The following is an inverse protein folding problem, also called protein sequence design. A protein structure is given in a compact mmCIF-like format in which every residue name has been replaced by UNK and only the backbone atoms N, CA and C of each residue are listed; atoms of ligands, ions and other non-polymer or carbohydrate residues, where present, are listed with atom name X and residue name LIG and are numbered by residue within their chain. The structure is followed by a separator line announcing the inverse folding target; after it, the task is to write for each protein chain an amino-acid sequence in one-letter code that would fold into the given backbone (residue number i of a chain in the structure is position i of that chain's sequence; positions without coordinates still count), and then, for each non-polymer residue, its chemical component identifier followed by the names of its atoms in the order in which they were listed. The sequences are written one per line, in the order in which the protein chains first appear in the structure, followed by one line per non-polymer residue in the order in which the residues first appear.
data_IF_940862979676
#
_entry.id   IF_940862979676
#
_cell.length_a   1.000
_cell.length_b   1.000
_cell.length_c   1.000
_cell.angle_alpha   90.00
_cell.angle_beta   90.00
_cell.angle_gamma   90.00
#
_symmetry.space_group_name_H-M   'P 1'
#
loop_
_entity.id
_entity.type
_entity.pdbx_description
1 polymer ?
#
# COMPACT_ATOMS: atom_id res chain seq x y z
N UNK A 1 13.65 10.63 20.12
CA UNK A 1 12.98 9.48 20.28
C UNK A 1 11.82 8.77 19.65
N UNK A 2 11.85 8.17 18.68
CA UNK A 2 10.49 7.93 17.46
C UNK A 2 10.38 6.68 18.44
N UNK A 3 9.73 7.06 18.86
CA UNK A 3 7.93 5.96 19.12
C UNK A 3 7.06 6.40 18.14
N UNK A 4 7.72 5.61 16.98
CA UNK A 4 6.52 5.23 15.93
C UNK A 4 5.40 4.77 16.94
N UNK A 5 4.26 5.47 17.73
CA UNK A 5 2.94 4.98 17.87
C UNK A 5 2.24 4.82 16.67
N UNK A 6 1.87 3.53 15.89
CA UNK A 6 1.23 3.09 15.64
C UNK A 6 -0.40 2.72 16.38
N UNK A 7 -0.68 3.74 16.67
CA UNK A 7 -1.99 3.64 17.67
C UNK A 7 -2.79 5.23 17.20
N UNK A 8 -3.86 4.93 15.86
CA UNK A 8 -5.15 5.72 16.28
C UNK A 8 -6.14 4.27 16.15
N UNK A 9 -6.46 4.05 17.44
CA UNK A 9 -8.04 3.27 17.75
C UNK A 9 -8.75 4.51 17.94
N UNK A 10 -9.56 4.35 16.13
CA UNK A 10 -11.07 5.27 17.06
C UNK A 10 -11.80 4.21 17.44
N UNK A 11 -11.32 3.87 18.82
CA UNK A 11 -12.04 2.63 19.99
C UNK A 11 -13.61 3.44 20.24
N UNK A 12 -14.30 3.12 19.45
CA UNK A 12 -15.90 2.76 19.90
C UNK A 12 -15.87 2.05 21.21
N UNK A 13 -16.68 3.09 22.56
CA UNK A 13 -17.04 3.09 23.56
C UNK A 13 -17.40 1.58 23.87
N UNK A 14 -16.73 -0.06 24.25
CA UNK A 14 -16.88 -0.63 24.53
C UNK A 14 -16.80 -1.45 26.03
N UNK A 15 -17.96 -1.07 27.02
CA UNK A 15 -17.82 -1.55 28.35
C UNK A 15 -17.26 -2.83 29.14
N UNK A 16 -16.64 -3.04 29.07
CA UNK A 16 -15.93 -3.92 30.22
C UNK A 16 -15.66 -5.77 29.84
N UNK A 17 -14.75 -5.97 29.93
CA UNK A 17 -14.15 -6.68 31.41
C UNK A 17 -12.55 -6.59 31.54
N UNK A 18 -12.68 -6.61 32.77
CA UNK A 18 -10.82 -6.53 33.54
C UNK A 18 -10.35 -7.55 32.33
N UNK A 19 -9.05 -6.90 31.95
CA UNK A 19 -7.53 -7.48 30.90
C UNK A 19 -6.27 -7.11 32.03
N UNK A 20 -5.85 -8.17 32.63
CA UNK A 20 -4.14 -7.79 32.63
C UNK A 20 -3.54 -7.13 31.93
N UNK A 21 -2.82 -6.26 32.50
CA UNK A 21 -1.78 -5.03 31.91
C UNK A 21 -0.31 -5.64 32.26
N UNK A 22 -0.28 -6.72 31.24
CA UNK A 22 1.03 -6.90 30.66
C UNK A 22 1.68 -5.67 30.72
N UNK A 23 2.68 -5.43 31.66
CA UNK A 23 3.50 -3.82 31.58
C UNK A 23 4.01 -4.09 29.65
N UNK A 24 4.41 -3.06 28.92
CA UNK A 24 5.24 -3.33 27.68
C UNK A 24 6.70 -3.45 27.57
N UNK A 25 7.66 -4.86 27.06
CA UNK A 25 8.66 -5.22 27.66
C UNK A 25 9.52 -4.40 27.48
N UNK A 26 10.42 -3.62 27.61
CA UNK A 26 11.35 -2.64 27.00
C UNK A 26 11.87 -2.55 26.20
N UNK A 27 11.61 -1.62 24.94
CA UNK A 27 12.24 -1.43 23.76
C UNK A 27 13.99 -1.83 23.77
N UNK A 28 13.88 -2.75 22.99
CA UNK A 28 15.71 -3.46 22.99
C UNK A 28 16.59 -2.01 22.48
N UNK A 29 17.26 -1.37 23.04
CA UNK A 29 18.19 -0.45 22.50
C UNK A 29 19.22 -0.73 21.86
N UNK A 30 19.15 -1.68 21.55
CA UNK A 30 20.62 -2.00 20.51
C UNK A 30 20.14 -2.40 18.68
N UNK A 31 18.64 -1.78 18.87
CA UNK A 31 18.43 -1.26 17.22
C UNK A 31 19.37 0.07 17.05
N UNK A 32 20.17 -0.23 16.12
CA UNK A 32 21.23 1.28 15.60
C UNK A 32 20.12 1.52 14.77
N UNK A 33 19.53 2.80 14.93
CA UNK A 33 18.68 4.01 14.48
C UNK A 33 18.83 3.50 12.84
N UNK A 34 17.88 2.84 11.48
CA UNK A 34 17.86 2.88 10.41
C UNK A 34 18.75 4.42 10.01
N UNK A 35 19.48 4.29 9.07
CA UNK A 35 20.20 5.24 8.27
C UNK A 35 19.21 6.35 7.41
N UNK A 36 18.83 7.39 7.41
CA UNK A 36 17.85 8.29 7.13
C UNK A 36 18.56 8.38 5.09
N UNK A 37 17.75 8.32 4.33
CA UNK A 37 18.09 9.28 3.10
C UNK A 37 17.45 10.54 3.07
N UNK A 38 18.02 11.60 2.83
CA UNK A 38 17.97 13.43 2.59
C UNK A 38 17.95 13.08 1.13
N UNK A 39 17.21 13.84 0.54
CA UNK A 39 16.87 13.83 -1.14
C UNK A 39 17.08 15.29 -1.24
N UNK A 40 17.08 15.97 -2.13
CA UNK A 40 18.25 15.14 -3.25
C UNK A 40 20.05 14.74 -2.76
N UNK A 41 20.39 13.96 -3.34
CA UNK A 41 21.65 13.09 -2.64
C UNK A 41 22.59 14.43 -3.15
N UNK A 42 24.09 14.91 -2.30
CA UNK A 42 24.99 15.87 -2.99
C UNK A 42 25.27 15.99 -4.48
N UNK A 43 24.81 15.22 -5.47
CA UNK A 43 24.81 14.99 -6.58
C UNK A 43 24.30 15.51 -7.27
N UNK A 44 23.09 15.74 -6.76
CA UNK A 44 21.49 16.16 -7.58
C UNK A 44 20.57 14.74 -7.63
N UNK A 45 20.84 13.59 -7.13
CA UNK A 45 20.03 12.74 -7.71
C UNK A 45 18.73 12.56 -6.57
N UNK A 46 17.61 12.09 -7.02
CA UNK A 46 16.70 12.20 -5.90
C UNK A 46 16.64 10.14 -5.75
N UNK A 47 17.36 9.25 -6.52
CA UNK A 47 17.56 8.07 -6.00
C UNK A 47 18.56 7.31 -5.47
N UNK A 48 18.33 6.70 -4.26
CA UNK A 48 20.23 6.00 -3.24
C UNK A 48 20.51 5.50 -4.14
N UNK A 49 22.19 5.45 -4.07
CA UNK A 49 22.94 4.23 -4.52
C UNK A 49 22.44 2.74 -4.06
N UNK A 50 22.55 3.07 -3.31
CA UNK A 50 21.99 1.71 -2.47
C UNK A 50 20.61 1.77 -1.72
N UNK A 51 19.60 0.49 -1.84
CA UNK A 51 18.73 0.03 -2.34
C UNK A 51 18.46 -0.70 -0.69
N UNK A 52 17.63 -1.42 0.19
CA UNK A 52 17.22 -2.27 0.81
C UNK A 52 16.46 -3.09 0.42
N UNK A 53 16.49 -4.48 0.51
CA UNK A 53 15.76 -5.56 -0.19
C UNK A 53 14.80 -6.07 1.00
N UNK A 54 13.10 -6.09 0.35
CA UNK A 54 11.91 -6.47 1.27
C UNK A 54 12.57 -8.19 1.10
N UNK A 55 12.22 -9.27 2.34
CA UNK A 55 11.90 -10.03 2.32
C UNK A 55 10.97 -10.86 1.52
N UNK A 56 11.30 -11.71 0.94
CA UNK A 56 10.39 -12.79 -0.07
C UNK A 56 9.40 -13.42 0.72
N UNK A 57 8.34 -13.88 0.75
CA UNK A 57 7.23 -13.79 1.39
C UNK A 57 7.73 -15.41 2.00
N UNK A 58 7.46 -16.24 3.01
CA UNK A 58 7.81 -17.74 2.96
C UNK A 58 7.11 -17.98 4.66
N UNK A 59 6.52 -19.54 4.54
CA UNK A 59 5.33 -20.32 5.60
C UNK A 59 4.50 -20.56 4.68
N UNK A 60 3.51 -20.43 6.27
CA UNK A 60 2.10 -20.96 5.52
C UNK A 60 1.23 -20.42 6.52
N UNK A 61 0.33 -19.23 5.74
CA UNK A 61 -0.45 -18.63 5.88
C UNK A 61 -2.14 -18.94 5.62
N UNK A 62 -3.07 -18.31 6.35
CA UNK A 62 -4.03 -18.14 6.11
C UNK A 62 -5.15 -17.26 5.63
N UNK A 63 -5.93 -17.12 4.45
CA UNK A 63 -7.29 -16.48 4.08
C UNK A 63 -8.49 -16.97 4.45
N UNK A 64 -9.27 -15.68 4.87
CA UNK A 64 -10.81 -16.41 5.87
C UNK A 64 -11.67 -16.25 4.45
N UNK A 65 -12.28 -16.87 3.87
CA UNK A 65 -13.64 -16.77 2.72
C UNK A 65 -14.84 -16.40 3.52
N UNK A 66 -15.98 -15.18 3.97
CA UNK A 66 -16.43 -15.55 4.95
C UNK A 66 -17.72 -16.56 3.77
N UNK A 67 -18.64 -17.44 4.61
CA UNK A 67 -19.44 -18.48 4.31
C UNK A 67 -18.83 -19.21 3.60
N UNK A 68 -17.32 -19.31 3.06
CA UNK A 68 -16.96 -20.94 2.73
C UNK A 68 -16.03 -21.49 3.38
N UNK A 69 -15.08 -20.53 4.13
CA UNK A 69 -14.34 -21.79 4.73
C UNK A 69 -12.86 -20.67 5.09
N UNK A 70 -12.13 -21.16 6.05
CA UNK A 70 -10.79 -20.57 5.98
C UNK A 70 -9.56 -21.88 5.49
N UNK A 71 -8.91 -21.42 4.81
CA UNK A 71 -8.03 -21.97 4.19
C UNK A 71 -6.33 -21.66 3.78
N UNK A 72 -5.56 -22.28 4.17
CA UNK A 72 -4.50 -22.39 4.35
C UNK A 72 -3.32 -22.52 3.43
N UNK A 73 -2.29 -21.42 2.79
CA UNK A 73 -1.45 -21.63 1.58
C UNK A 73 -0.05 -21.53 1.93
N UNK A 74 0.67 -22.19 1.43
CA UNK A 74 2.34 -21.61 1.03
C UNK A 74 3.36 -20.61 0.58
N UNK A 75 3.29 -19.71 1.06
CA UNK A 75 3.80 -18.45 0.18
C UNK A 75 5.05 -18.66 -0.74
N UNK A 76 5.37 -19.52 -0.02
CA UNK A 76 6.63 -20.06 -1.38
C UNK A 76 6.14 -20.60 -2.36
N UNK A 77 4.63 -21.35 -2.76
CA UNK A 77 4.05 -21.96 -3.72
C UNK A 77 3.27 -21.09 -4.37
N UNK A 78 3.34 -19.81 -3.75
CA UNK A 78 2.31 -18.93 -4.89
C UNK A 78 2.97 -18.18 -5.98
N UNK A 79 2.66 -17.81 -7.03
CA UNK A 79 3.31 -17.53 -8.30
C UNK A 79 2.60 -16.50 -8.80
N UNK A 80 3.29 -15.19 -8.84
CA UNK A 80 2.20 -13.77 -9.48
C UNK A 80 1.61 -14.58 -10.70
N UNK A 81 0.38 -13.79 -10.89
CA UNK A 81 -0.31 -13.42 -12.78
C UNK A 81 0.16 -12.03 -12.80
N UNK A 82 0.68 -11.13 -12.13
CA UNK A 82 1.04 -9.67 -13.00
C UNK A 82 2.48 -9.60 -12.67
N UNK A 83 3.27 -10.51 -13.73
CA UNK A 83 4.49 -10.76 -13.95
C UNK A 83 5.09 -9.08 -14.65
N UNK A 84 4.37 -8.78 -14.64
CA UNK A 84 4.92 -6.89 -15.48
C UNK A 84 4.75 -6.33 -14.05
N UNK A 85 3.93 -6.36 -13.21
CA UNK A 85 4.43 -5.77 -11.91
C UNK A 85 5.67 -6.51 -10.56
N UNK A 86 5.44 -7.42 -10.76
CA UNK A 86 5.77 -8.05 -9.18
C UNK A 86 7.61 -9.26 -9.87
N UNK A 87 8.09 -8.55 -9.11
CA UNK A 87 9.47 -9.34 -9.74
C UNK A 87 9.36 -10.85 -8.82
N UNK A 88 10.09 -11.65 -9.50
CA UNK A 88 10.25 -13.41 -8.96
C UNK A 88 10.83 -13.99 -7.30
N UNK A 89 9.06 -13.91 -7.19
CA UNK A 89 9.41 -14.29 -5.85
C UNK A 89 8.55 -13.46 -4.84
N UNK A 90 7.96 -12.37 -5.64
CA UNK A 90 6.74 -11.61 -4.91
C UNK A 90 6.00 -11.89 -5.71
N UNK A 91 4.15 -11.47 -4.89
CA UNK A 91 2.95 -11.53 -5.60
C UNK A 91 2.14 -10.35 -4.63
N UNK A 92 1.12 -10.41 -5.37
CA UNK A 92 -0.26 -9.75 -4.53
C UNK A 92 -1.03 -10.42 -3.99
N UNK A 93 -2.23 -10.10 -3.39
CA UNK A 93 -3.18 -10.76 -2.48
C UNK A 93 -3.85 -11.20 -3.42
N UNK A 94 -4.21 -11.40 -5.03
CA UNK A 94 -4.89 -11.96 -5.32
C UNK A 94 -4.59 -13.50 -5.92
N UNK A 95 -3.11 -13.32 -5.77
CA UNK A 95 -2.45 -14.53 -6.26
C UNK A 95 -2.61 -15.59 -5.19
N UNK A 96 -2.87 -15.08 -3.93
CA UNK A 96 -3.25 -15.84 -2.93
C UNK A 96 -4.28 -16.93 -3.47
N UNK A 97 -5.72 -16.35 -3.72
CA UNK A 97 -6.79 -16.93 -4.45
C UNK A 97 -6.53 -18.06 -5.82
N UNK A 98 -5.73 -17.53 -6.29
CA UNK A 98 -5.13 -18.29 -7.57
C UNK A 98 -4.51 -19.62 -7.24
N UNK A 99 -3.56 -19.32 -5.98
CA UNK A 99 -3.18 -20.49 -5.46
C UNK A 99 -4.20 -21.97 -5.14
N UNK A 100 -4.83 -21.22 -4.45
CA UNK A 100 -5.96 -22.01 -3.51
C UNK A 100 -6.85 -22.27 -4.71
N UNK A 101 -7.17 -21.91 -5.37
CA UNK A 101 -8.11 -22.41 -7.38
C UNK A 101 -7.04 -23.71 -7.56
N UNK A 102 -5.77 -23.30 -7.54
CA UNK A 102 -4.86 -24.37 -8.32
C UNK A 102 -4.93 -25.07 -7.60
N UNK A 103 -4.38 -25.56 -6.20
CA UNK A 103 -4.64 -26.54 -5.00
C UNK A 103 -6.03 -27.20 -4.98
N UNK A 104 -7.37 -26.88 -5.87
CA UNK A 104 -8.62 -27.45 -5.62
C UNK A 104 -9.37 -27.13 -4.63
N UNK A 105 -9.00 -25.93 -3.60
CA UNK A 105 -9.55 -25.36 -2.37
C UNK A 105 -10.77 -24.73 -2.49
N UNK A 106 -11.01 -23.53 -3.83
CA UNK A 106 -11.86 -23.00 -4.33
C UNK A 106 -12.08 -23.27 -5.28
N UNK A 107 -13.20 -23.08 -6.22
CA UNK A 107 -13.00 -22.61 -7.33
C UNK A 107 -13.79 -20.84 -7.46
N UNK A 108 -12.12 -20.83 -8.15
CA UNK A 108 -12.24 -19.67 -8.79
C UNK A 108 -12.48 -19.18 -10.06
N UNK A 109 -13.18 -18.14 -10.30
CA UNK A 109 -13.88 -17.99 -11.95
C UNK A 109 -13.10 -16.12 -12.07
N UNK A 110 -12.21 -15.92 -12.55
CA UNK A 110 -11.78 -14.68 -13.03
C UNK A 110 -11.03 -14.53 -14.52
N UNK A 111 -11.51 -12.98 -14.81
CA UNK A 111 -10.43 -12.95 -15.86
C UNK A 111 -9.51 -11.44 -15.60
N UNK A 112 -8.64 -11.43 -16.90
CA UNK A 112 -7.90 -10.27 -16.51
C UNK A 112 -8.63 -8.89 -17.40
N UNK A 113 -9.16 -7.65 -16.94
CA UNK A 113 -9.85 -6.53 -17.75
C UNK A 113 -9.12 -5.65 -18.22
N UNK A 114 -8.51 -5.78 -19.40
CA UNK A 114 -7.58 -4.67 -19.55
C UNK A 114 -8.10 -3.26 -19.67
N UNK A 115 -9.50 -2.98 -19.62
CA UNK A 115 -9.86 -1.46 -19.47
C UNK A 115 -9.92 -0.98 -17.84
N UNK A 116 -9.75 -2.21 -17.09
CA UNK A 116 -9.74 -1.48 -16.10
C UNK A 116 -7.91 -1.65 -15.35
N UNK A 117 -7.27 -2.39 -16.03
CA UNK A 117 -5.80 -3.34 -16.03
C UNK A 117 -5.79 -4.21 -14.72
N UNK A 118 -6.75 -4.44 -14.20
CA UNK A 118 -6.88 -5.56 -13.06
C UNK A 118 -7.36 -6.97 -13.24
N UNK A 119 -7.17 -7.98 -12.63
CA UNK A 119 -7.98 -9.49 -12.57
C UNK A 119 -9.29 -8.91 -11.35
N UNK A 120 -10.16 -9.35 -12.08
CA UNK A 120 -12.15 -9.23 -11.55
C UNK A 120 -12.55 -10.76 -11.20
N UNK A 121 -12.62 -10.74 -9.77
CA UNK A 121 -13.59 -11.93 -9.23
C UNK A 121 -14.88 -12.33 -10.15
N UNK A 122 -15.22 -13.09 -10.45
CA UNK A 122 -16.42 -13.26 -11.37
C UNK A 122 -16.84 -14.01 -10.28
N UNK A 123 -16.58 -15.10 -9.79
CA UNK A 123 -17.22 -16.11 -8.62
C UNK A 123 -16.04 -16.69 -7.95
N UNK A 124 -16.15 -16.92 -6.59
CA UNK A 124 -15.94 -17.95 -5.81
C UNK A 124 -17.28 -19.07 -5.39
N UNK A 125 -16.81 -20.26 -5.92
CA UNK A 125 -17.74 -21.13 -5.44
C UNK A 125 -18.98 -21.22 -6.21
N UNK A 126 -19.56 -20.46 -7.35
CA UNK A 126 -20.32 -20.19 -7.73
C UNK A 126 -21.06 -18.84 -7.71
N UNK A 127 -20.69 -18.16 -6.58
CA UNK A 127 -21.25 -17.29 -6.11
C UNK A 127 -20.63 -15.74 -6.26
N UNK A 128 -20.83 -15.11 -6.75
CA UNK A 128 -20.67 -13.73 -7.35
C UNK A 128 -20.60 -11.98 -6.18
N UNK A 129 -20.01 -11.70 -6.79
CA UNK A 129 -19.64 -10.61 -5.95
C UNK A 129 -19.03 -10.18 -4.48
N UNK A 130 -17.80 -10.93 -4.91
CA UNK A 130 -16.48 -11.01 -3.97
C UNK A 130 -15.87 -9.62 -3.41
N UNK A 131 -15.48 -9.23 -2.48
CA UNK A 131 -14.63 -8.16 -2.42
C UNK A 131 -13.78 -8.81 -1.40
N UNK A 132 -12.20 -7.71 -0.47
CA UNK A 132 -11.80 -8.29 -0.05
C UNK A 132 -11.22 -7.25 1.41
N UNK A 133 -10.64 -7.47 2.39
CA UNK A 133 -10.16 -7.03 3.47
C UNK A 133 -8.85 -7.45 3.44
N UNK A 134 -7.61 -6.43 3.77
CA UNK A 134 -6.19 -6.91 4.34
C UNK A 134 -5.81 -6.39 5.87
N UNK A 135 -5.58 -6.97 6.23
CA UNK A 135 -4.42 -6.13 7.36
C UNK A 135 -2.84 -7.06 7.17
N UNK A 136 -1.74 -5.92 7.17
CA UNK A 136 -0.64 -6.23 7.55
C UNK A 136 -0.45 -6.85 8.82
N UNK A 137 1.03 -7.28 9.53
CA UNK A 137 1.04 -7.32 11.01
C UNK A 137 1.24 -6.21 11.84
N UNK A 138 0.46 -6.47 12.63
CA UNK A 138 -0.13 -5.81 13.69
C UNK A 138 -1.23 -4.33 13.29
N UNK A 139 -1.28 -4.84 12.38
CA UNK A 139 -2.33 -3.78 11.41
C UNK A 139 -3.84 -3.74 12.26
N UNK A 140 -4.88 -3.33 11.26
CA UNK A 140 -6.57 -3.54 11.41
C UNK A 140 -6.62 -3.79 10.06
N UNK A 141 -7.88 -4.23 9.83
CA UNK A 141 -8.76 -4.10 8.37
C UNK A 141 -9.54 -2.85 8.39
N UNK A 142 -9.29 -2.80 6.83
CA UNK A 142 -9.43 -1.38 6.28
C UNK A 142 -10.40 -1.41 5.03
N UNK A 143 -11.57 -1.14 5.56
CA UNK A 143 -12.18 -0.56 3.78
C UNK A 143 -11.63 -0.14 2.73
N UNK A 144 -11.08 -0.78 1.95
CA UNK A 144 -10.53 -0.40 0.50
C UNK A 144 -10.83 -0.69 -0.82
N UNK A 145 -10.49 0.66 -1.41
CA UNK A 145 -11.13 0.48 -3.11
C UNK A 145 -9.56 0.02 -4.46
N UNK A 146 -8.70 -0.93 -3.71
CA UNK A 146 -7.66 -0.66 -3.90
C UNK A 146 -7.82 -1.79 -4.90
N UNK A 147 -6.85 -2.13 -6.48
CA UNK A 147 -6.67 -3.73 -7.32
C UNK A 147 -6.16 -4.51 -6.12
N UNK A 148 -6.67 -5.58 -6.00
CA UNK A 148 -6.39 -6.98 -5.18
C UNK A 148 -5.01 -7.58 -6.23
N UNK A 149 -4.81 -8.03 -7.13
CA UNK A 149 -3.77 -8.05 -8.27
C UNK A 149 -2.38 -7.01 -8.14
N UNK A 150 -2.49 -5.98 -7.20
CA UNK A 150 -2.20 -4.67 -6.68
C UNK A 150 -1.45 -4.70 -5.33
N UNK A 151 -2.13 -4.93 -4.54
CA UNK A 151 -1.66 -5.04 -3.13
C UNK A 151 -0.79 -6.29 -3.28
N UNK A 152 0.26 -5.55 -2.62
CA UNK A 152 1.89 -6.34 -2.27
C UNK A 152 1.62 -7.48 -1.44
N UNK A 153 1.49 -8.82 -1.26
CA UNK A 153 1.73 -9.52 -0.29
C UNK A 153 2.96 -9.52 0.65
N UNK A 154 2.62 -10.07 2.31
CA UNK A 154 3.47 -9.52 3.08
C UNK A 154 3.59 -11.03 3.86
N UNK A 155 4.49 -11.30 4.53
CA UNK A 155 4.07 -12.53 5.77
C UNK A 155 3.56 -11.38 6.65
N UNK A 156 2.56 -12.65 7.79
CA UNK A 156 1.47 -12.41 8.65
C UNK A 156 0.51 -11.30 8.20
N UNK A 157 0.27 -11.61 6.43
CA UNK A 157 -0.71 -10.72 6.28
C UNK A 157 -2.12 -11.75 6.49
N UNK A 158 -2.61 -10.85 7.19
CA UNK A 158 -4.51 -11.56 7.17
C UNK A 158 -5.48 -10.86 5.73
N UNK A 159 -6.02 -12.14 5.39
CA UNK A 159 -6.99 -11.48 3.77
C UNK A 159 -8.18 -12.21 4.49
N UNK A 160 -8.79 -11.12 4.16
CA UNK A 160 -10.44 -11.40 4.08
C UNK A 160 -11.21 -11.36 3.15
N UNK A 161 -12.16 -12.43 2.81
CA UNK A 161 -13.20 -12.04 1.58
C UNK A 161 -14.77 -12.31 2.02
N UNK A 162 -15.27 -11.07 1.57
CA UNK A 162 -16.56 -11.03 1.69
C UNK A 162 -17.42 -11.28 0.46
N UNK A 163 -18.94 -11.22 0.75
CA UNK A 163 -19.61 -10.51 -0.44
C UNK A 163 -20.37 -9.33 -0.35
N UNK A 164 -19.84 -8.81 -1.22
CA UNK A 164 -20.30 -7.10 -1.13
C UNK A 164 -21.78 -7.13 -1.71
N UNK A 165 -22.20 -5.68 -2.00
CA UNK A 165 -22.96 -4.74 -2.70
C UNK A 165 -22.75 -4.73 -4.12
N UNK A 166 -23.49 -5.51 -5.11
CA UNK A 166 -22.77 -5.50 -6.86
C UNK A 166 -22.66 -4.03 -6.99
N UNK A 167 -23.44 -3.04 -6.54
CA UNK A 167 -23.26 -1.41 -7.26
C UNK A 167 -22.75 -0.95 -6.40
N UNK A 168 -21.81 -1.36 -5.34
CA UNK A 168 -20.51 -0.63 -4.68
C UNK A 168 -19.30 -1.36 -5.56
N UNK A 169 -19.65 -2.78 -5.66
CA UNK A 169 -18.77 -3.32 -6.76
C UNK A 169 -18.30 -2.79 -8.03
N UNK A 170 -19.12 -2.13 -8.77
CA UNK A 170 -19.67 -1.35 -9.55
C UNK A 170 -18.73 -0.23 -9.41
N UNK A 171 -19.33 0.84 -8.58
CA UNK A 171 -18.53 2.24 -8.61
C UNK A 171 -16.97 1.77 -8.45
N UNK A 172 -16.42 1.17 -7.83
CA UNK A 172 -14.91 0.39 -7.83
C UNK A 172 -14.01 0.52 -9.02
N UNK A 173 -14.94 -0.53 -10.19
CA UNK A 173 -14.97 -1.25 -11.09
C UNK A 173 -14.88 0.09 -12.22
N UNK A 174 -15.44 0.86 -12.06
CA UNK A 174 -15.59 2.08 -12.40
C UNK A 174 -14.65 2.96 -12.71
N UNK A 175 -14.36 3.25 -11.44
CA UNK A 175 -13.07 4.14 -10.93
C UNK A 175 -11.69 3.40 -11.14
N UNK A 176 -11.58 2.58 -11.55
CA UNK A 176 -10.13 1.57 -12.52
C UNK A 176 -10.25 1.85 -13.77
N UNK A 177 -11.44 2.25 -14.55
CA UNK A 177 -11.73 2.05 -16.16
C UNK A 177 -11.45 3.80 -16.38
N UNK A 178 -11.62 4.76 -15.08
CA UNK A 178 -11.62 5.95 -15.28
C UNK A 178 -9.99 6.53 -15.12
N UNK A 179 -9.25 5.48 -14.57
CA UNK A 179 -7.70 5.63 -14.26
C UNK A 179 -6.74 5.38 -15.91
N UNK A 180 -7.61 4.37 -15.71
CA UNK A 180 -6.53 3.79 -17.36
C UNK A 180 -7.39 4.87 -18.64
N UNK A 181 -8.49 5.24 -18.70
CA UNK A 181 -8.91 6.18 -19.79
C UNK A 181 -8.16 7.65 -19.34
N UNK A 182 -8.06 8.09 -17.78
CA UNK A 182 -6.87 9.10 -17.88
C UNK A 182 -5.64 8.99 -18.45
N UNK A 183 -4.87 7.57 -18.29
CA UNK A 183 -3.61 7.19 -18.79
C UNK A 183 -3.58 7.45 -20.30
N UNK A 184 -4.31 6.46 -20.87
CA UNK A 184 -5.11 7.00 -22.51
C UNK A 184 -4.71 8.25 -23.35
N UNK A 185 -5.83 9.14 -22.07
CA UNK A 185 -6.22 10.59 -22.88
C UNK A 185 -4.28 11.51 -22.98
N UNK A 186 -3.45 11.11 -21.97
CA UNK A 186 -2.10 11.49 -21.28
C UNK A 186 -1.01 10.53 -22.53
N UNK A 187 -1.91 9.76 -23.06
CA UNK A 187 -0.67 9.17 -23.72
C UNK A 187 0.31 8.45 -23.47
N UNK A 188 -0.24 7.69 -22.49
CA UNK A 188 0.41 6.70 -21.03
C UNK A 188 1.41 7.13 -20.41
N UNK A 189 1.18 8.64 -20.53
CA UNK A 189 1.56 9.60 -19.05
C UNK A 189 0.65 9.51 -17.48
N UNK A 190 1.86 9.06 -16.72
CA UNK A 190 0.49 9.26 -15.59
C UNK A 190 0.60 10.71 -14.86
N UNK A 191 -0.29 11.23 -15.25
CA UNK A 191 -0.78 12.64 -15.07
C UNK A 191 -1.68 12.80 -13.56
N UNK A 192 -1.30 13.26 -12.25
CA UNK A 192 -2.29 13.23 -11.44
C UNK A 192 -2.58 14.90 -11.67
N UNK A 193 -4.35 14.90 -11.66
CA UNK A 193 -5.03 16.03 -11.75
C UNK A 193 -4.30 16.96 -10.45
N UNK A 194 -4.69 16.41 -9.09
CA UNK A 194 -4.30 17.09 -7.73
C UNK A 194 -3.35 16.50 -7.02
N UNK A 195 -2.10 16.88 -6.02
CA UNK A 195 -1.21 16.58 -5.29
C UNK A 195 -1.18 17.44 -4.66
N UNK A 196 -1.67 17.38 -3.12
CA UNK A 196 -1.94 18.09 -2.21
C UNK A 196 -1.04 17.87 -1.16
N UNK A 197 -0.24 18.42 -0.69
CA UNK A 197 0.43 18.35 0.77
C UNK A 197 0.64 19.14 1.70
N UNK A 198 -0.13 18.67 2.67
CA UNK A 198 -0.64 19.49 3.85
C UNK A 198 0.18 19.19 5.22
N UNK A 199 1.05 19.90 5.63
CA UNK A 199 1.93 19.78 6.48
C UNK A 199 1.85 20.73 7.70
N UNK A 200 2.40 20.78 8.88
CA UNK A 200 2.14 21.25 9.75
C UNK A 200 2.52 22.83 9.80
N UNK A 201 3.56 23.20 9.10
CA UNK A 201 4.12 24.49 8.07
C UNK A 201 4.02 25.04 7.04
N UNK A 202 4.42 23.65 6.21
CA UNK A 202 4.17 23.69 5.01
C UNK A 202 2.32 23.00 4.41
N UNK A 203 2.15 23.35 3.05
CA UNK A 203 0.84 23.52 2.38
C UNK A 203 1.08 23.96 0.96
N UNK A 204 1.04 22.76 0.48
CA UNK A 204 1.44 22.85 -1.29
C UNK A 204 0.06 21.67 -1.92
N UNK A 205 -0.07 22.75 -2.84
CA UNK A 205 -1.04 22.02 -3.84
C UNK A 205 -0.76 22.24 -5.69
N UNK A 206 -0.46 21.38 -6.27
CA UNK A 206 0.06 21.08 -7.18
C UNK A 206 -0.94 20.44 -7.94
N UNK A 207 -1.21 21.20 -9.27
CA UNK A 207 -2.13 20.37 -10.51
C UNK A 207 -1.51 20.02 -11.41
N UNK A 208 -1.88 19.00 -12.24
CA UNK A 208 -1.39 18.16 -13.73
C UNK A 208 -0.18 17.71 -13.44
N UNK A 209 0.51 17.04 -11.97
CA UNK A 209 1.95 16.26 -11.92
C UNK A 209 1.94 14.75 -12.54
N UNK A 210 2.81 15.38 -13.24
CA UNK A 210 3.61 13.93 -14.54
C UNK A 210 4.32 13.48 -13.50
N UNK A 211 4.37 11.91 -13.30
CA UNK A 211 4.97 11.15 -12.04
C UNK A 211 5.69 10.59 -12.90
N UNK A 212 7.02 9.64 -12.13
CA UNK A 212 7.71 9.23 -13.14
C UNK A 212 8.28 7.69 -12.36
N UNK A 213 8.63 7.03 -12.91
CA UNK A 213 9.50 5.76 -11.68
C UNK A 213 10.73 6.09 -11.97
N UNK A 214 10.84 5.85 -10.46
CA UNK A 214 12.29 6.18 -9.84
C UNK A 214 13.00 5.04 -9.19
N UNK A 215 12.17 3.93 -9.77
CA UNK A 215 12.76 2.40 -9.30
C UNK A 215 13.12 2.16 -8.05
N UNK A 216 12.50 3.17 -7.08
CA UNK A 216 12.53 2.58 -5.16
C UNK A 216 12.69 1.11 -5.02
N UNK A 217 11.66 0.57 -5.42
CA UNK A 217 11.74 -1.17 -5.25
C UNK A 217 12.05 -2.14 -5.99
N UNK A 218 12.73 -1.72 -7.21
CA UNK A 218 13.15 -2.91 -7.90
C UNK A 218 13.65 -4.30 -7.38
N UNK A 219 13.79 -4.10 -6.47
CA UNK A 219 13.69 -6.10 -5.48
C UNK A 219 12.47 -6.46 -5.78
N UNK A 220 11.61 -5.57 -5.61
CA UNK A 220 9.56 -6.18 -5.27
C UNK A 220 8.97 -6.14 -7.14
N UNK A 221 9.36 -4.66 -7.03
CA UNK A 221 8.75 -4.53 -8.27
C UNK A 221 9.41 -4.38 -10.10
N UNK A 222 8.73 -4.23 -10.64
CA UNK A 222 9.43 -4.54 -12.49
C UNK A 222 9.67 -3.11 -12.57
N UNK A 223 10.50 -3.04 -13.45
CA UNK A 223 11.55 -1.83 -13.83
C UNK A 223 9.93 -0.89 -14.64
N UNK A 224 9.86 0.01 -14.11
CA UNK A 224 8.55 1.44 -14.91
C UNK A 224 7.66 1.13 -13.99
N UNK A 225 7.46 0.49 -12.83
CA UNK A 225 6.17 0.28 -12.24
C UNK A 225 5.92 1.62 -11.01
N UNK A 226 4.95 2.22 -11.43
CA UNK A 226 5.19 3.56 -10.52
C UNK A 226 4.22 3.59 -9.10
N UNK A 227 4.61 4.39 -8.20
CA UNK A 227 4.64 3.75 -6.74
C UNK A 227 3.98 5.25 -6.23
N UNK A 228 2.98 5.02 -4.87
CA UNK A 228 2.85 6.88 -4.98
C UNK A 228 4.06 7.56 -4.17
N UNK A 229 5.20 6.84 -3.57
CA UNK A 229 6.17 7.63 -3.86
C UNK A 229 6.90 8.14 -4.57
N UNK A 230 6.74 7.37 -5.85
CA UNK A 230 7.55 8.17 -7.26
C UNK A 230 6.58 9.60 -7.39
N UNK A 231 5.55 9.95 -6.70
CA UNK A 231 4.64 11.14 -6.93
C UNK A 231 5.63 12.63 -5.98
N UNK A 232 6.24 12.32 -4.89
CA UNK A 232 6.99 13.24 -4.08
C UNK A 232 8.24 13.35 -4.71
N UNK A 233 8.91 12.30 -5.14
CA UNK A 233 10.29 12.11 -6.22
C UNK A 233 10.56 12.97 -7.28
N UNK A 234 8.89 13.04 -8.02
CA UNK A 234 8.79 13.38 -9.43
C UNK A 234 8.88 14.88 -9.15
N UNK A 235 8.19 15.31 -8.10
CA UNK A 235 7.90 16.45 -7.67
C UNK A 235 9.27 17.21 -7.14
N UNK A 236 10.03 16.35 -6.45
CA UNK A 236 11.45 17.00 -5.72
C UNK A 236 12.59 17.28 -7.06
N UNK A 237 12.18 16.03 -8.00
CA UNK A 237 13.03 15.97 -9.46
C UNK A 237 12.98 17.54 -10.03
N UNK A 238 11.23 17.78 -10.72
CA UNK A 238 10.97 19.35 -10.79
C UNK A 238 11.34 20.38 -9.88
N UNK A 239 12.08 20.57 -8.95
CA UNK A 239 12.16 21.54 -8.24
C UNK A 239 11.34 22.12 -7.59
N UNK A 240 10.42 21.20 -7.41
CA UNK A 240 9.20 21.81 -6.27
C UNK A 240 8.87 21.11 -4.67
N UNK A 241 9.62 19.96 -4.70
CA UNK A 241 10.13 20.11 -3.33
C UNK A 241 11.76 20.22 -2.78
N UNK A 242 12.09 20.97 -1.95
CA UNK A 242 13.86 20.96 -1.70
C UNK A 242 14.01 19.34 -1.27
N UNK A 243 13.68 19.64 -0.24
CA UNK A 243 13.84 18.21 0.70
C UNK A 243 13.03 17.18 1.15
N UNK A 244 13.20 15.84 1.35
CA UNK A 244 12.39 14.64 1.29
C UNK A 244 13.51 13.77 2.35
N UNK A 245 13.24 13.32 3.16
CA UNK A 245 13.57 12.17 4.18
C UNK A 245 13.21 10.98 3.98
N UNK A 246 13.70 9.63 3.19
CA UNK A 246 13.09 8.98 3.85
C UNK A 246 13.83 7.63 4.84
N UNK A 247 13.24 7.05 5.17
CA UNK A 247 13.82 5.86 6.03
C UNK A 247 13.45 4.90 5.94
N UNK A 248 14.50 3.63 6.19
CA UNK A 248 13.82 2.54 5.85
C UNK A 248 13.52 1.47 7.27
N UNK A 249 12.36 0.99 7.20
CA UNK A 249 12.47 -0.05 8.02
C UNK A 249 11.87 -1.48 8.22
N UNK A 250 12.53 -2.14 8.50
CA UNK A 250 12.52 -3.55 8.57
C UNK A 250 11.17 -4.09 9.54
N UNK A 251 10.94 -3.03 10.73
CA UNK A 251 10.03 -3.29 11.65
C UNK A 251 9.75 -2.02 11.85
N UNK A 252 8.27 -2.22 12.58
CA UNK A 252 7.70 -0.80 13.16
C UNK A 252 7.01 -1.30 14.22
N UNK A 253 7.57 -1.02 15.96
CA UNK A 253 6.58 -1.62 16.88
C UNK A 253 6.49 -2.72 17.14
N UNK A 254 5.31 -3.66 16.88
CA UNK A 254 4.79 -5.03 16.62
C UNK A 254 5.00 -5.33 15.35
N UNK A 255 4.87 -4.58 14.51
CA UNK A 255 4.56 -4.84 12.67
C UNK A 255 5.82 -5.16 12.41
N UNK A 256 6.30 -6.55 12.01
CA UNK A 256 7.31 -7.13 11.55
C UNK A 256 6.43 -8.48 10.32
N UNK A 257 6.55 -8.72 9.15
CA UNK A 257 7.72 -7.22 8.20
C UNK A 257 7.35 -6.29 8.43
N UNK A 258 7.54 -5.09 7.88
CA UNK A 258 7.79 -3.58 7.65
C UNK A 258 8.17 -3.67 6.05
N UNK A 259 9.23 -3.46 6.08
CA UNK A 259 10.02 -3.91 4.91
C UNK A 259 9.81 -3.08 3.59
N UNK A 260 9.91 -1.96 4.27
CA UNK A 260 9.69 -0.16 3.21
C UNK A 260 10.29 0.73 3.63
N UNK A 261 10.48 1.95 2.70
CA UNK A 261 10.78 3.04 3.29
C UNK A 261 9.28 4.06 3.36
N UNK A 262 9.76 4.88 4.41
CA UNK A 262 8.47 5.99 5.10
C UNK A 262 8.96 7.40 4.85
N UNK A 263 8.07 7.88 4.42
CA UNK A 263 8.85 9.81 4.25
C UNK A 263 8.40 10.40 5.65
N UNK A 264 9.68 10.54 6.47
CA UNK A 264 10.08 11.40 7.48
C UNK A 264 10.16 12.42 7.16
N UNK A 265 10.37 13.23 6.23
CA UNK A 265 10.32 14.88 6.08
C UNK A 265 9.66 14.97 4.36
N UNK A 266 9.27 15.79 4.95
CA UNK A 266 8.71 16.51 3.26
C UNK A 266 9.04 18.13 3.61
N UNK A 267 10.30 18.85 2.98
CA UNK A 267 10.49 20.14 3.05
C UNK A 267 11.07 20.29 4.73
N UNK A 268 10.20 21.52 5.30
CA UNK A 268 10.66 22.20 6.96
C UNK A 268 9.93 20.98 7.71
N UNK A 269 8.70 20.39 7.07
CA UNK A 269 8.02 19.39 7.65
C UNK A 269 8.79 17.84 8.69
N UNK A 270 9.66 17.73 9.59
CA UNK A 270 10.11 16.55 10.04
C UNK A 270 9.18 16.05 10.77
N UNK A 271 8.88 14.55 10.62
CA UNK A 271 8.12 13.82 11.91
C UNK A 271 8.65 13.66 12.94
N UNK A 272 8.33 13.45 14.09
CA UNK A 272 8.81 13.50 15.89
C UNK A 272 7.74 13.08 15.76
N UNK A 273 7.87 11.68 17.39
CA UNK A 273 7.50 11.24 18.06
C UNK A 273 6.42 9.98 17.18
N UNK A 274 5.39 9.96 17.45
CA UNK A 274 4.21 9.72 16.71
C UNK A 274 3.60 10.56 15.58
N UNK A 275 3.96 11.58 15.41
CA UNK A 275 3.13 12.21 14.28
C UNK A 275 4.17 12.46 13.13
N UNK A 276 3.68 12.15 12.03
CA UNK A 276 4.27 12.37 10.85
C UNK A 276 3.42 12.30 9.64
N UNK A 277 3.66 11.87 8.34
CA UNK A 277 2.98 11.77 7.39
C UNK A 277 2.52 10.98 6.96
N UNK A 278 0.90 10.89 6.74
CA UNK A 278 0.20 9.62 6.18
C UNK A 278 -0.13 10.58 4.91
N UNK A 279 -0.67 9.05 4.00
CA UNK A 279 -1.30 9.58 2.91
C UNK A 279 -2.19 9.05 2.33
N UNK A 280 -2.76 9.13 1.05
CA UNK A 280 -3.89 8.96 0.17
C UNK A 280 -3.77 9.22 -1.11
N UNK A 281 -4.37 7.88 -2.04
CA UNK A 281 -4.26 8.39 -3.63
C UNK A 281 -5.11 7.50 -4.25
N UNK A 282 -5.78 7.86 -5.12
CA UNK A 282 -7.11 7.34 -5.70
C UNK A 282 -8.40 7.99 -6.43
N UNK A 283 -9.45 7.74 -6.37
CA UNK A 283 -10.68 8.25 -6.66
C UNK A 283 -11.44 9.34 -5.46
N UNK A 284 -11.58 10.20 -5.86
CA UNK A 284 -12.30 11.22 -5.13
C UNK A 284 -13.77 11.01 -4.29
N UNK A 285 -14.29 9.75 -4.85
CA UNK A 285 -15.69 9.43 -4.67
C UNK A 285 -15.36 8.12 -2.62
N UNK A 286 -13.91 7.86 -2.99
CA UNK A 286 -13.41 7.13 -1.91
C UNK A 286 -12.61 7.86 -0.57
N UNK A 287 -12.66 8.91 -1.35
CA UNK A 287 -11.58 9.74 -0.15
C UNK A 287 -11.48 9.18 1.03
N UNK A 288 -10.44 10.09 1.81
CA UNK A 288 -10.00 9.80 3.47
C UNK A 288 -10.54 8.10 3.59
N UNK A 289 -10.89 7.46 4.61
CA UNK A 289 -10.64 6.42 5.33
C UNK A 289 -12.28 5.52 4.60
N UNK A 290 -12.88 5.87 3.46
CA UNK A 290 -14.01 5.29 3.01
C UNK A 290 -13.55 4.26 1.76
N UNK A 291 -11.95 4.33 1.45
CA UNK A 291 -10.72 3.34 0.43
C UNK A 291 -10.03 3.69 0.09
N UNK A 292 -9.71 5.00 0.09
CA UNK A 292 -8.19 5.53 -0.36
C UNK A 292 -7.41 5.49 1.09
N UNK A 293 -7.44 5.75 1.86
CA UNK A 293 -6.54 5.92 2.65
C UNK A 293 -6.27 4.31 3.12
N UNK A 294 -5.27 3.56 3.26
CA UNK A 294 -5.34 2.13 3.59
C UNK A 294 -3.41 2.01 3.64
N UNK A 295 -3.21 1.04 4.87
CA UNK A 295 -2.11 0.66 5.14
C UNK A 295 -1.00 0.04 3.75
N UNK A 296 -0.97 0.87 3.01
CA UNK A 296 -0.01 -0.14 2.14
C UNK A 296 1.47 1.41 2.13
N UNK A 297 2.57 0.78 1.94
CA UNK A 297 3.62 1.78 2.03
C UNK A 297 3.74 2.60 1.01
N UNK A 298 3.81 3.94 1.16
CA UNK A 298 4.01 4.56 -0.04
C UNK A 298 4.71 4.19 -1.62
N UNK A 299 6.12 3.47 -1.33
CA UNK A 299 7.28 2.85 -1.70
C UNK A 299 6.69 1.64 -2.55
N UNK A 300 6.00 1.12 -2.19
CA UNK A 300 4.77 -0.13 -2.88
C UNK A 300 3.39 0.12 -2.98
N UNK A 301 3.06 1.10 -2.88
CA UNK A 301 1.67 1.39 -2.91
C UNK A 301 1.79 1.55 -4.96
N UNK A 302 1.50 0.62 -5.84
CA UNK A 302 1.41 0.79 -7.17
C UNK A 302 -0.09 1.73 -7.93
N UNK A 303 0.84 2.83 -8.39
CA UNK A 303 -0.02 3.37 -9.38
C UNK A 303 -0.57 3.21 -10.30
N UNK A 304 -1.85 3.76 -10.86
CA UNK A 304 -2.04 3.58 -12.64
C UNK A 304 -2.18 5.29 -13.23
N UNK A 305 -3.19 5.62 -12.67
CA UNK A 305 -3.46 7.21 -13.03
C UNK A 305 -4.62 7.60 -12.02
N UNK A 306 -4.21 8.00 -10.72
CA UNK A 306 -5.37 8.12 -9.29
C UNK A 306 -5.54 10.03 -9.63
N UNK A 307 -6.96 9.79 -9.66
CA UNK A 307 -7.83 11.63 -9.65
C UNK A 307 -7.05 12.11 -8.90
N UNK A 308 -6.64 11.97 -7.57
CA UNK A 308 -5.40 12.29 -6.55
C UNK A 308 -4.97 12.00 -5.86
N UNK A 309 -3.63 13.05 -5.16
CA UNK A 309 -2.79 12.19 -4.11
C UNK A 309 -2.68 12.86 -2.86
N UNK A 310 -2.82 12.84 -1.77
CA UNK A 310 -2.91 13.69 -0.60
C UNK A 310 -2.15 13.40 0.47
N UNK A 311 -0.97 14.06 0.44
CA UNK A 311 -0.17 14.01 2.28
C UNK A 311 -0.75 14.59 3.44
N UNK A 312 -1.00 13.62 4.19
CA UNK A 312 -1.10 15.35 4.87
C UNK A 312 -0.98 14.46 6.75
N UNK A 313 -0.96 15.47 7.43
CA UNK A 313 -0.20 14.97 9.15
C UNK A 313 -0.84 14.77 9.95
N UNK A 314 -0.79 13.63 10.26
CA UNK A 314 -1.14 13.15 11.56
C UNK A 314 -0.31 12.81 12.72
N UNK A 315 -0.98 13.17 14.16
CA UNK A 315 -0.45 12.31 15.57
C UNK A 315 -0.95 11.44 16.01
N UNK A 316 -0.39 10.54 16.10
CA UNK A 316 -0.85 9.13 16.76
C UNK A 316 -1.16 9.50 18.46
#
# INVERSE_FOLDING_TARGET
MIGLVLCVSCGGSDSGTGSSTLLPSPIDNNDQLPNPFVLPLTDGDWIPSETHQARKPIGMDTVDIKGIGEFSFSSVEVTTVRPDIFQPGHFSVFDVLVQLHKQGDIQLEYHYDGAMDTHIIDAIDGQPHWWYEVRYSDGWYETNVFRMDMYPYKDDTDIRLFRENSEYIARICRTFGEEIRRLMQNDGQVIIPEVVIDGPKTNFNFTDVEVRAHGMRSDLLQPGVLTALDILLSLGEQGELSDITLTWYDRIGGADPVDSYWTEQIDEDVAFGGCGFVYETGPREFSGFSGSHIHIPSDVRTIVSPEYALWFWICL
#
